data_IF_752577117252
#
_entry.id   IF_752577117252
#
_cell.length_a   1.000
_cell.length_b   1.000
_cell.length_c   1.000
_cell.angle_alpha   90.00
_cell.angle_beta   90.00
_cell.angle_gamma   90.00
#
_symmetry.space_group_name_H-M   'P 1'
#
loop_
_entity.id
_entity.type
_entity.pdbx_description
1 polymer ?
#
# COMPACT_ATOMS: atom_id res chain seq x y z
N UNK A 1 -6.08 -13.80 -15.63
CA UNK A 1 -4.89 -13.31 -15.43
C UNK A 1 -4.86 -13.51 -13.72
N UNK A 2 -4.44 -14.50 -12.93
CA UNK A 2 -4.28 -14.34 -11.79
C UNK A 2 -2.72 -14.13 -10.96
N UNK A 3 -2.50 -12.76 -11.02
CA UNK A 3 -1.61 -12.18 -9.71
C UNK A 3 -1.54 -12.88 -8.61
N UNK A 4 -0.85 -13.25 -8.30
CA UNK A 4 -1.35 -13.29 -7.10
C UNK A 4 -0.93 -11.81 -5.92
N UNK A 5 -1.32 -12.07 -4.88
CA UNK A 5 -1.24 -10.46 -3.96
C UNK A 5 0.42 -10.44 -3.68
N UNK A 6 1.53 -11.77 -3.78
CA UNK A 6 2.64 -11.55 -3.65
C UNK A 6 3.19 -10.70 -4.69
N UNK A 7 3.28 -11.28 -5.93
CA UNK A 7 3.74 -10.51 -6.86
C UNK A 7 3.35 -9.08 -7.15
N UNK A 8 2.06 -8.55 -6.44
CA UNK A 8 1.63 -6.97 -6.32
C UNK A 8 2.98 -6.63 -5.11
N UNK A 9 3.18 -7.10 -4.15
CA UNK A 9 3.87 -6.20 -2.88
C UNK A 9 5.36 -6.44 -3.55
N UNK A 10 5.82 -6.88 -3.80
CA UNK A 10 6.89 -7.07 -5.11
C UNK A 10 7.12 -5.74 -5.84
N UNK A 11 6.51 -6.50 -6.76
CA UNK A 11 6.04 -4.68 -7.92
C UNK A 11 6.50 -3.57 -7.20
N UNK A 12 5.70 -2.92 -5.58
CA UNK A 12 5.50 -1.58 -5.67
C UNK A 12 6.81 -1.99 -4.86
N UNK A 13 7.70 -2.67 -3.93
CA UNK A 13 8.69 -2.76 -3.26
C UNK A 13 10.07 -2.54 -4.29
N UNK A 14 9.94 -2.87 -5.61
CA UNK A 14 11.02 -2.68 -6.72
C UNK A 14 10.62 -1.14 -7.38
N UNK A 15 9.46 -0.56 -7.34
CA UNK A 15 8.86 0.78 -7.56
C UNK A 15 9.66 1.79 -7.08
N UNK A 16 9.24 1.36 -5.47
CA UNK A 16 9.46 2.03 -4.51
C UNK A 16 11.34 2.68 -4.30
N UNK A 17 12.25 0.93 -4.75
CA UNK A 17 13.40 1.40 -4.68
C UNK A 17 13.98 2.29 -5.98
N UNK A 18 13.34 2.02 -7.14
CA UNK A 18 13.52 3.08 -8.20
C UNK A 18 13.36 4.37 -8.07
N UNK A 19 12.45 4.50 -7.45
CA UNK A 19 12.21 5.99 -7.04
C UNK A 19 13.45 6.42 -5.96
N UNK A 20 13.57 5.44 -5.23
CA UNK A 20 15.04 6.09 -4.07
C UNK A 20 15.90 6.30 -4.96
N UNK A 21 15.99 5.30 -5.75
CA UNK A 21 17.31 5.55 -7.21
C UNK A 21 17.28 6.78 -7.77
N UNK A 22 16.64 6.95 -7.85
CA UNK A 22 15.97 8.35 -9.38
C UNK A 22 16.53 9.32 -7.92
N UNK A 23 16.04 9.76 -6.71
CA UNK A 23 15.84 10.87 -6.35
C UNK A 23 17.42 10.64 -5.51
N UNK A 24 17.95 9.80 -4.95
CA UNK A 24 19.78 9.56 -4.29
C UNK A 24 20.76 9.86 -5.13
N UNK A 25 20.30 9.63 -6.89
CA UNK A 25 21.29 9.63 -7.34
C UNK A 25 22.14 11.18 -7.65
N UNK A 26 23.75 10.89 -8.12
CA UNK A 26 24.42 12.42 -7.66
C UNK A 26 23.58 14.05 -8.72
N UNK A 27 22.78 13.63 -10.11
CA UNK A 27 22.42 14.34 -10.65
C UNK A 27 20.99 13.68 -10.99
N UNK A 28 19.96 14.56 -9.98
CA UNK A 28 18.41 13.77 -9.95
C UNK A 28 18.02 14.71 -11.03
N UNK A 29 17.52 14.08 -11.88
CA UNK A 29 16.58 14.87 -13.19
C UNK A 29 14.84 14.88 -12.47
N UNK A 30 14.11 15.84 -12.77
CA UNK A 30 12.86 16.10 -12.48
C UNK A 30 12.37 15.25 -12.65
N UNK A 31 11.90 14.96 -14.13
CA UNK A 31 11.37 14.33 -14.78
C UNK A 31 11.67 13.09 -14.45
N UNK A 32 12.33 12.30 -14.08
CA UNK A 32 12.62 11.10 -13.91
C UNK A 32 12.19 10.37 -12.33
N UNK A 33 12.36 11.31 -11.58
CA UNK A 33 11.89 11.19 -10.07
C UNK A 33 10.20 11.43 -9.95
N UNK A 34 9.64 12.07 -11.05
CA UNK A 34 7.90 12.71 -11.21
C UNK A 34 7.35 11.34 -12.01
N UNK A 35 7.83 10.87 -13.23
CA UNK A 35 7.91 9.61 -13.74
C UNK A 35 7.84 8.20 -12.52
N UNK A 36 9.15 8.23 -11.65
CA UNK A 36 9.39 7.29 -10.90
C UNK A 36 7.86 6.97 -9.67
N UNK A 37 7.86 8.35 -9.65
CA UNK A 37 6.39 8.44 -8.37
C UNK A 37 5.52 7.80 -8.48
N UNK A 38 4.89 8.98 -10.04
CA UNK A 38 3.70 8.29 -10.91
C UNK A 38 3.14 6.54 -10.79
N UNK A 39 4.57 5.76 -11.73
CA UNK A 39 4.60 4.55 -11.34
C UNK A 39 4.45 3.85 -9.97
N UNK A 40 4.85 4.26 -9.30
CA UNK A 40 4.94 3.55 -7.94
C UNK A 40 2.97 3.77 -7.48
N UNK A 41 3.21 5.40 -7.52
CA UNK A 41 1.75 5.40 -6.87
C UNK A 41 0.60 4.42 -7.74
N UNK A 42 0.63 4.56 -8.99
CA UNK A 42 -0.45 3.80 -10.05
C UNK A 42 -0.24 2.18 -9.40
N UNK A 43 0.89 1.59 -9.18
CA UNK A 43 1.07 0.22 -8.38
C UNK A 43 0.21 0.39 -7.23
N UNK A 44 0.43 1.37 -6.09
CA UNK A 44 -0.02 1.34 -5.18
C UNK A 44 -1.94 1.51 -4.64
N UNK A 45 -1.99 2.03 -6.51
CA UNK A 45 -3.98 2.53 -6.09
C UNK A 45 -4.51 1.12 -7.13
N UNK A 46 -3.70 0.58 -7.63
CA UNK A 46 -3.56 -0.87 -8.78
C UNK A 46 -4.11 -1.91 -7.36
N UNK A 47 -3.40 -2.58 -6.47
CA UNK A 47 -3.51 -3.18 -5.05
C UNK A 47 -4.84 -2.46 -4.43
N UNK A 48 -4.79 -1.56 -4.25
CA UNK A 48 -6.20 -1.06 -3.24
C UNK A 48 -7.02 -1.26 -3.74
N UNK A 49 -7.48 -1.20 -5.41
CA UNK A 49 -8.70 -1.31 -5.85
C UNK A 49 -8.61 -3.09 -6.10
N UNK A 50 -7.73 -3.98 -6.52
CA UNK A 50 -8.05 -5.08 -6.20
C UNK A 50 -8.31 -5.86 -4.65
N UNK A 51 -7.36 -5.21 -3.48
CA UNK A 51 -8.21 -5.48 -2.03
C UNK A 51 -9.40 -5.30 -1.85
N UNK A 52 -9.83 -3.74 -2.10
CA UNK A 52 -11.49 -3.09 -1.66
C UNK A 52 -12.16 -4.39 -2.58
N UNK A 53 -11.34 -4.69 -3.84
CA UNK A 53 -12.76 -6.09 -4.68
C UNK A 53 -12.89 -7.12 -3.70
N UNK A 54 -11.59 -7.82 -3.03
CA UNK A 54 -11.52 -8.86 -2.24
C UNK A 54 -12.33 -9.12 -0.98
N UNK A 55 -12.35 -7.65 -0.36
CA UNK A 55 -12.75 -7.20 0.76
C UNK A 55 -14.35 -7.43 0.80
N UNK A 56 -14.84 -6.47 -0.66
CA UNK A 56 -16.30 -6.49 -0.70
C UNK A 56 -16.29 -8.14 -1.08
N UNK A 57 -16.58 -8.87 -1.67
CA UNK A 57 -16.58 -9.91 -2.18
C UNK A 57 -16.33 -11.21 -1.14
N UNK A 58 -15.20 -10.63 -0.44
CA UNK A 58 -15.06 -11.61 0.67
C UNK A 58 -16.38 -11.43 2.18
N UNK A 59 -16.85 -10.27 2.15
CA UNK A 59 -17.62 -9.83 2.93
C UNK A 59 -19.54 -10.36 2.70
N UNK A 60 -19.79 -10.60 1.35
CA UNK A 60 -20.40 -11.88 0.95
C UNK A 60 -21.03 -12.58 0.94
N UNK A 61 -19.72 -13.89 1.64
CA UNK A 61 -19.36 -14.70 1.75
C UNK A 61 -19.90 -15.20 3.07
N UNK A 62 -19.44 -14.60 4.28
CA UNK A 62 -19.61 -14.36 5.68
C UNK A 62 -20.82 -14.21 5.63
N UNK A 63 -20.96 -15.32 7.16
CA UNK A 63 -22.10 -14.87 8.14
C UNK A 63 -22.02 -13.85 8.84
N UNK A 64 -23.15 -13.16 9.11
CA UNK A 64 -23.04 -11.96 10.20
C UNK A 64 -21.89 -12.13 11.61
N UNK A 65 -22.54 -12.97 11.96
CA UNK A 65 -21.37 -13.33 13.32
C UNK A 65 -19.70 -13.40 12.73
N UNK A 66 -19.78 -13.93 11.96
CA UNK A 66 -18.17 -14.44 11.54
C UNK A 66 -17.42 -12.59 10.45
N UNK A 67 -18.77 -11.65 9.89
CA UNK A 67 -18.99 -10.68 9.77
C UNK A 67 -17.59 -9.60 10.69
N UNK A 68 -18.99 -9.70 12.06
CA UNK A 68 -18.58 -8.99 13.03
C UNK A 68 -16.70 -9.13 13.55
N UNK A 69 -16.74 -10.53 13.81
CA UNK A 69 -15.73 -11.17 13.98
C UNK A 69 -14.27 -10.18 12.64
N UNK A 70 -14.41 -10.72 11.67
CA UNK A 70 -13.45 -9.97 10.79
C UNK A 70 -13.76 -8.39 10.70
N UNK A 71 -14.66 -7.89 11.33
CA UNK A 71 -14.28 -6.33 11.05
C UNK A 71 -13.94 -5.92 12.64
N UNK A 72 -14.24 -6.43 13.94
CA UNK A 72 -13.09 -6.25 15.54
C UNK A 72 -11.97 -6.67 14.93
N UNK A 73 -11.62 -7.52 14.35
CA UNK A 73 -9.92 -7.56 13.71
C UNK A 73 -9.70 -6.50 12.96
N UNK A 74 -10.15 -6.03 12.07
CA UNK A 74 -9.37 -5.55 10.99
C UNK A 74 -9.48 -3.77 12.01
N UNK A 75 -9.95 -3.87 12.60
CA UNK A 75 -10.14 -2.53 13.83
C UNK A 75 -8.98 -2.28 14.53
N UNK A 76 -8.74 -3.47 15.25
CA UNK A 76 -8.10 -4.25 16.07
C UNK A 76 -6.46 -3.88 15.19
N UNK A 77 -6.07 -4.65 13.80
CA UNK A 77 -5.36 -4.12 13.45
C UNK A 77 -4.54 -2.89 12.77
N UNK A 78 -5.95 -1.98 12.48
CA UNK A 78 -5.88 -0.43 12.12
C UNK A 78 -5.22 0.27 13.41
N UNK A 79 -5.70 -0.15 14.94
CA UNK A 79 -5.49 0.27 16.04
C UNK A 79 -3.86 0.84 16.05
N UNK A 80 -3.82 -1.22 15.92
CA UNK A 80 -1.93 -1.23 16.23
C UNK A 80 -1.47 -0.80 15.10
N UNK A 81 -1.52 -0.76 13.67
CA UNK A 81 -0.63 -0.37 12.90
C UNK A 81 -0.49 1.16 13.19
N UNK A 82 -1.56 2.11 13.57
CA UNK A 82 -1.55 3.43 14.05
C UNK A 82 -0.23 3.87 15.15
N UNK A 83 -0.76 2.93 16.50
CA UNK A 83 -0.07 2.73 17.43
C UNK A 83 1.58 2.54 17.18
N UNK A 84 1.77 1.73 16.09
CA UNK A 84 2.95 1.51 16.05
C UNK A 84 4.20 2.46 14.47
N UNK A 85 3.31 3.45 14.51
CA UNK A 85 4.01 4.69 13.69
C UNK A 85 4.09 5.97 14.73
N UNK A 86 6.14 5.95 14.31
CA UNK A 86 6.86 6.71 15.11
C UNK A 86 5.70 7.96 14.98
N UNK A 87 6.10 8.89 15.86
CA UNK A 87 5.16 9.95 16.22
C UNK A 87 6.01 11.26 15.45
N UNK A 88 7.33 11.13 15.15
CA UNK A 88 7.92 12.10 13.84
C UNK A 88 7.97 11.70 12.56
N UNK A 89 7.81 12.32 11.85
CA UNK A 89 7.72 13.08 10.57
C UNK A 89 7.18 14.54 10.35
N UNK A 90 7.08 15.14 11.77
CA UNK A 90 6.99 16.61 11.84
C UNK A 90 8.11 16.92 12.19
N UNK A 91 8.55 18.41 11.66
CA UNK A 91 8.48 19.16 10.94
C UNK A 91 9.79 19.45 9.19
N UNK A 92 9.92 20.05 8.60
CA UNK A 92 11.23 20.92 8.17
C UNK A 92 11.12 22.21 8.71
N UNK A 93 11.71 23.21 9.37
CA UNK A 93 11.78 24.67 9.35
C UNK A 93 11.66 24.94 7.68
#
# INVERSE_FOLDING_TARGET
>A
MRGTCREEIVRIVEKREVLRTQVLTEEPKEVAIRLAAAKLGKAIGDAAVKASTVVKNGRQILTPEQAEKWEQLFNKIRTLWQASMPAKRQEPP
#
